data_IF_419821727456
#
_entry.id   IF_419821727456
#
_cell.length_a   1.000
_cell.length_b   1.000
_cell.length_c   1.000
_cell.angle_alpha   90.00
_cell.angle_beta   90.00
_cell.angle_gamma   90.00
#
_symmetry.space_group_name_H-M   'P 1'
#
loop_
_entity.id
_entity.type
_entity.pdbx_description
1 polymer ?
#
# COMPACT_ATOMS: atom_id res chain seq x y z
N UNK A 1 16.59 25.65 0.57
CA UNK A 1 15.21 25.66 1.72
C UNK A 1 16.20 24.66 3.02
N UNK A 2 15.59 24.87 4.14
CA UNK A 2 15.79 24.74 5.16
C UNK A 2 14.91 23.45 5.90
N UNK A 3 15.48 22.88 6.68
CA UNK A 3 14.83 21.80 7.48
C UNK A 3 15.52 21.20 9.02
N UNK A 4 14.36 20.82 9.75
CA UNK A 4 15.40 20.23 10.58
C UNK A 4 15.07 18.34 10.85
N UNK A 5 16.15 17.74 11.33
CA UNK A 5 15.31 16.43 11.47
C UNK A 5 14.60 15.69 12.95
N UNK A 6 13.80 15.33 12.37
CA UNK A 6 12.84 15.68 13.10
C UNK A 6 13.07 14.13 14.84
N UNK A 7 14.53 13.42 14.20
CA UNK A 7 14.95 12.25 15.30
C UNK A 7 16.04 13.21 16.38
N UNK A 8 17.00 13.88 15.61
CA UNK A 8 18.12 14.51 16.42
C UNK A 8 17.82 16.51 16.59
N UNK A 9 17.21 16.72 15.63
CA UNK A 9 17.04 18.22 15.71
C UNK A 9 18.16 18.92 14.92
N UNK A 10 18.72 18.31 14.04
CA UNK A 10 20.12 18.56 12.96
C UNK A 10 19.45 19.25 12.22
N UNK A 11 19.90 21.22 11.75
CA UNK A 11 19.67 21.60 10.56
C UNK A 11 20.17 21.08 9.11
N UNK A 12 19.05 21.05 8.38
CA UNK A 12 19.57 20.61 6.96
C UNK A 12 19.13 21.57 6.35
N UNK A 13 20.15 22.14 5.23
CA UNK A 13 20.28 23.01 4.19
C UNK A 13 20.20 22.41 2.61
N UNK A 14 19.78 22.94 1.53
CA UNK A 14 20.14 22.68 0.36
C UNK A 14 19.79 23.76 -0.38
N UNK A 15 20.47 23.99 -1.35
CA UNK A 15 20.03 25.24 -2.36
C UNK A 15 19.11 24.48 -3.83
N UNK A 16 18.94 25.33 -4.96
CA UNK A 16 18.65 24.81 -6.25
C UNK A 16 20.01 24.61 -6.76
N UNK A 17 20.18 23.94 -7.78
CA UNK A 17 21.27 23.51 -8.67
C UNK A 17 20.57 23.69 -9.88
N UNK A 18 21.74 23.73 -11.09
CA UNK A 18 21.99 24.16 -12.63
C UNK A 18 20.75 23.10 -12.76
N UNK A 19 20.45 21.97 -12.42
CA UNK A 19 19.99 20.55 -12.75
C UNK A 19 18.81 20.24 -11.94
N UNK A 20 18.42 20.58 -10.48
CA UNK A 20 17.86 20.04 -9.57
C UNK A 20 16.76 21.36 -8.72
N UNK A 21 15.60 21.20 -8.38
CA UNK A 21 15.03 22.20 -7.45
C UNK A 21 15.69 22.04 -6.40
N UNK A 22 15.77 23.38 -5.43
CA UNK A 22 15.39 23.14 -4.49
C UNK A 22 15.33 22.33 -3.37
N UNK A 23 14.47 21.97 -3.98
CA UNK A 23 13.03 20.33 -2.93
C UNK A 23 14.12 19.39 -3.40
N UNK A 24 14.35 18.94 -4.33
CA UNK A 24 14.57 17.38 -4.89
C UNK A 24 16.44 17.39 -4.14
N UNK A 25 16.99 18.38 -4.23
CA UNK A 25 18.32 18.59 -3.42
C UNK A 25 18.51 18.69 -1.94
N UNK A 26 17.27 19.04 -1.11
CA UNK A 26 16.41 18.91 0.39
C UNK A 26 16.32 17.51 0.34
N UNK A 27 15.68 16.84 -0.27
CA UNK A 27 14.75 15.12 0.16
C UNK A 27 16.30 14.04 0.05
N UNK A 28 16.81 14.64 -1.12
CA UNK A 28 18.65 14.07 -1.12
C UNK A 28 19.40 14.03 -0.10
N UNK A 29 19.25 15.24 0.97
CA UNK A 29 20.48 15.67 1.66
C UNK A 29 19.69 15.36 3.13
N UNK A 30 18.38 14.81 2.97
CA UNK A 30 17.89 14.15 4.05
C UNK A 30 17.72 12.97 4.18
N UNK A 31 17.61 11.96 3.22
CA UNK A 31 17.76 10.38 2.99
C UNK A 31 18.75 10.23 3.56
N UNK A 32 20.33 10.80 2.47
CA UNK A 32 22.07 11.37 3.04
C UNK A 32 21.74 10.65 4.49
N UNK A 33 21.29 11.96 5.67
CA UNK A 33 21.34 12.34 6.97
C UNK A 33 20.69 10.86 7.76
N UNK A 34 19.96 10.67 7.09
CA UNK A 34 19.08 9.82 8.01
C UNK A 34 19.59 8.30 7.84
N UNK A 35 20.18 8.08 6.62
CA UNK A 35 20.82 6.72 6.73
C UNK A 35 22.33 7.17 7.07
N UNK A 36 23.16 8.21 7.02
CA UNK A 36 24.12 7.88 8.12
C UNK A 36 24.27 7.61 9.57
N UNK A 37 22.91 8.59 9.70
CA UNK A 37 22.70 9.05 11.43
C UNK A 37 22.16 8.01 11.92
N UNK A 38 20.91 7.33 11.24
CA UNK A 38 19.85 7.30 11.71
C UNK A 38 19.29 5.42 11.50
N UNK A 39 20.75 5.09 10.86
CA UNK A 39 20.69 4.09 10.09
C UNK A 39 19.45 2.82 10.48
N UNK A 40 20.07 2.29 11.87
CA UNK A 40 19.33 1.71 12.56
C UNK A 40 16.95 1.89 12.97
N UNK A 41 17.27 2.83 13.00
CA UNK A 41 15.72 3.76 12.52
C UNK A 41 15.29 3.66 11.57
N UNK A 42 16.13 3.42 10.54
CA UNK A 42 15.56 3.43 8.98
C UNK A 42 15.13 1.90 8.70
N UNK A 43 16.25 0.88 9.59
CA UNK A 43 16.07 -0.70 9.22
C UNK A 43 14.81 -1.14 9.69
N UNK A 44 14.29 -0.34 11.19
CA UNK A 44 13.80 -0.61 12.14
C UNK A 44 12.48 -0.68 11.19
N UNK A 45 11.91 0.55 11.05
CA UNK A 45 11.08 1.38 10.19
C UNK A 45 10.25 0.34 8.76
N UNK A 46 11.66 0.08 8.06
CA UNK A 46 11.59 -0.88 6.76
C UNK A 46 11.07 -2.25 7.73
N UNK A 47 11.83 -2.58 8.54
CA UNK A 47 11.26 -4.27 9.01
C UNK A 47 9.63 -4.17 9.29
N UNK A 48 8.69 -2.89 10.01
CA UNK A 48 8.23 -2.69 10.49
C UNK A 48 6.90 -2.50 9.70
N UNK A 49 7.09 -1.90 8.27
CA UNK A 49 6.55 -1.72 7.26
C UNK A 49 6.46 -3.17 6.45
N UNK A 50 8.01 -3.71 6.30
CA UNK A 50 7.63 -5.28 5.40
C UNK A 50 6.74 -6.49 6.46
N UNK A 51 6.89 -6.39 7.89
CA UNK A 51 5.79 -6.86 8.81
C UNK A 51 4.15 -6.40 8.36
N UNK A 52 4.16 -5.01 8.62
CA UNK A 52 2.98 -5.07 8.11
C UNK A 52 2.55 -5.42 7.14
N UNK A 53 2.94 -5.14 5.67
CA UNK A 53 2.75 -5.55 4.36
C UNK A 53 2.95 -7.61 4.37
N UNK A 54 3.48 -7.83 4.81
CA UNK A 54 3.15 -9.80 5.31
C UNK A 54 1.98 -9.92 6.30
N UNK A 55 1.58 -9.33 6.96
CA UNK A 55 0.14 -9.27 7.26
C UNK A 55 -0.96 -8.88 7.03
N UNK A 56 -1.30 -8.24 5.49
CA UNK A 56 -2.12 -7.74 4.84
C UNK A 56 -2.25 -8.57 4.07
N UNK A 57 -3.57 -9.34 3.59
CA UNK A 57 -3.93 -9.81 2.20
C UNK A 57 -3.80 -9.09 1.24
N UNK A 58 -3.19 -10.15 0.34
CA UNK A 58 -2.72 -9.51 -1.32
C UNK A 58 -4.02 -9.71 -2.22
N UNK A 59 -3.91 -8.98 -3.38
CA UNK A 59 -5.16 -9.11 -4.36
C UNK A 59 -5.07 -11.06 -4.57
N UNK A 60 -4.07 -11.22 -4.49
CA UNK A 60 -3.90 -12.83 -4.78
C UNK A 60 -4.87 -13.64 -3.95
N UNK A 61 -4.54 -13.69 -2.79
CA UNK A 61 -4.93 -13.71 -1.39
C UNK A 61 -6.72 -13.58 -1.84
N UNK A 62 -7.09 -12.30 -2.28
CA UNK A 62 -8.10 -12.32 -2.21
C UNK A 62 -8.76 -13.04 -3.40
N UNK A 63 -8.41 -13.21 -4.13
CA UNK A 63 -8.77 -14.14 -5.54
C UNK A 63 -8.81 -15.48 -5.25
N UNK A 64 -8.11 -16.68 -4.57
CA UNK A 64 -7.71 -17.45 -3.97
C UNK A 64 -8.66 -17.47 -2.91
N UNK A 65 -9.48 -16.85 -2.53
CA UNK A 65 -10.72 -16.82 -1.29
C UNK A 65 -12.01 -17.10 -2.01
N UNK A 66 -11.63 -16.20 -3.01
CA UNK A 66 -13.07 -16.41 -3.73
C UNK A 66 -12.99 -17.34 -4.93
N UNK A 67 -12.00 -18.34 -5.18
CA UNK A 67 -12.40 -19.92 -5.30
C UNK A 67 -12.64 -20.63 -4.07
N UNK A 68 -12.13 -20.34 -3.28
CA UNK A 68 -12.52 -21.75 -1.91
C UNK A 68 -13.86 -21.42 -1.65
N UNK A 69 -14.42 -20.07 -1.15
CA UNK A 69 -15.67 -19.91 -0.26
C UNK A 69 -15.83 -19.08 0.08
N UNK A 70 -17.46 -17.97 0.04
CA UNK A 70 -17.67 -16.86 -0.24
C UNK A 70 -17.64 -15.89 1.25
N UNK A 71 -17.63 -16.93 2.21
CA UNK A 71 -16.87 -16.58 3.42
C UNK A 71 -15.82 -16.18 4.14
N UNK A 72 -14.70 -17.17 3.70
CA UNK A 72 -13.59 -16.82 3.37
C UNK A 72 -12.64 -15.58 2.63
N UNK A 73 -13.27 -15.15 1.15
CA UNK A 73 -13.43 -14.44 0.78
C UNK A 73 -13.84 -12.65 1.02
N UNK A 74 -14.78 -13.10 1.95
CA UNK A 74 -15.40 -11.66 3.14
C UNK A 74 -14.26 -11.42 4.26
N UNK A 75 -14.04 -12.32 4.60
CA UNK A 75 -13.04 -12.37 5.53
C UNK A 75 -11.54 -11.61 5.19
N UNK A 76 -11.27 -11.78 3.88
CA UNK A 76 -9.95 -11.43 3.45
C UNK A 76 -10.45 -9.79 3.25
N UNK A 77 -11.66 -9.71 2.45
CA UNK A 77 -12.48 -8.35 1.81
C UNK A 77 -11.98 -7.39 2.76
N UNK A 78 -12.28 -7.97 4.37
CA UNK A 78 -12.40 -6.60 5.54
C UNK A 78 -10.92 -5.87 5.96
N UNK A 79 -9.88 -7.21 5.50
CA UNK A 79 -8.90 -7.01 6.02
C UNK A 79 -7.91 -6.25 4.38
N UNK A 80 -8.44 -6.06 3.26
CA UNK A 80 -7.99 -5.78 2.12
C UNK A 80 -7.66 -4.32 2.30
N UNK A 81 -6.60 -3.62 1.88
CA UNK A 81 -6.23 -2.05 1.53
C UNK A 81 -7.79 -1.89 0.25
N UNK A 82 -8.05 -0.43 0.63
CA UNK A 82 -9.39 0.12 -0.52
C UNK A 82 -8.74 0.08 -1.42
N UNK A 83 -7.24 0.54 -1.95
CA UNK A 83 -6.33 0.46 -3.33
C UNK A 83 -5.91 -1.22 -3.68
N UNK A 84 -5.65 -2.16 -2.66
CA UNK A 84 -5.81 -3.43 -3.25
C UNK A 84 -6.86 -3.90 -3.50
N UNK A 85 -8.24 -3.20 -3.05
CA UNK A 85 -9.59 -3.92 -3.85
C UNK A 85 -10.00 -3.29 -4.66
N UNK A 86 -9.47 -2.22 -5.02
CA UNK A 86 -10.44 -1.05 -6.18
C UNK A 86 -8.84 -2.18 -7.76
N UNK A 87 -7.90 -2.01 -7.16
CA UNK A 87 -6.98 -3.21 -8.06
C UNK A 87 -7.55 -4.75 -8.21
N UNK A 88 -8.37 -5.32 -7.30
CA UNK A 88 -9.18 -6.48 -7.13
C UNK A 88 -10.15 -6.37 -8.18
N UNK A 89 -11.20 -5.01 -8.15
CA UNK A 89 -12.31 -4.45 -8.48
C UNK A 89 -11.64 -4.58 -10.54
N UNK A 90 -11.03 -3.83 -10.82
CA UNK A 90 -10.51 -4.08 -12.21
C UNK A 90 -10.59 -5.30 -12.62
N UNK A 91 -9.44 -6.34 -12.05
CA UNK A 91 -9.04 -7.76 -12.38
C UNK A 91 -10.26 -8.66 -12.59
N UNK A 92 -11.01 -8.53 -11.95
CA UNK A 92 -12.83 -8.88 -11.45
C UNK A 92 -13.42 -8.43 -12.45
N UNK A 93 -13.43 -7.26 -12.52
CA UNK A 93 -14.33 -6.71 -13.73
C UNK A 93 -14.17 -7.53 -15.19
N UNK A 94 -12.68 -7.30 -15.62
CA UNK A 94 -12.22 -7.20 -16.75
C UNK A 94 -12.11 -9.66 -17.15
N UNK A 95 -12.35 -9.79 -15.99
CA UNK A 95 -12.62 -11.15 -16.18
C UNK A 95 -13.97 -11.70 -15.49
N UNK A 96 -15.18 -11.15 -15.63
CA UNK A 96 -16.15 -11.53 -15.04
C UNK A 96 -16.96 -12.22 -15.99
N UNK A 97 -16.50 -12.05 -18.08
CA UNK A 97 -17.23 -12.98 -19.07
C UNK A 97 -16.76 -14.02 -18.62
N UNK A 98 -15.76 -14.80 -18.44
CA UNK A 98 -15.14 -15.70 -17.96
C UNK A 98 -14.74 -16.31 -16.81
N UNK A 99 -15.54 -16.00 -15.70
CA UNK A 99 -15.79 -16.13 -14.93
C UNK A 99 -16.42 -17.73 -14.55
N UNK A 100 -16.31 -18.48 -13.97
CA UNK A 100 -17.18 -19.31 -13.44
C UNK A 100 -18.73 -18.96 -12.65
N UNK A 101 -19.81 -19.16 -12.62
CA UNK A 101 -21.21 -18.84 -12.28
C UNK A 101 -20.87 -18.22 -10.92
N UNK A 102 -20.46 -19.41 -10.02
CA UNK A 102 -20.16 -19.25 -8.46
C UNK A 102 -19.44 -18.58 -7.90
N UNK A 103 -18.09 -18.26 -8.68
CA UNK A 103 -17.20 -16.89 -8.62
C UNK A 103 -17.36 -15.76 -8.70
N UNK A 104 -18.00 -16.06 -9.98
CA UNK A 104 -18.93 -14.36 -10.38
C UNK A 104 -20.43 -14.54 -9.11
N UNK A 105 -21.06 -14.89 -8.71
CA UNK A 105 -21.83 -14.59 -7.49
C UNK A 105 -21.42 -14.13 -6.34
N UNK A 106 -20.01 -14.92 -6.14
CA UNK A 106 -19.55 -14.49 -4.95
C UNK A 106 -18.77 -13.16 -4.90
N UNK A 107 -18.45 -12.96 -6.41
CA UNK A 107 -17.49 -11.71 -6.51
C UNK A 107 -18.47 -10.61 -6.30
N UNK A 108 -19.75 -10.61 -6.81
CA UNK A 108 -21.24 -9.36 -7.05
C UNK A 108 -21.68 -9.37 -5.83
N UNK A 109 -21.34 -10.38 -5.07
CA UNK A 109 -21.88 -10.03 -3.27
C UNK A 109 -21.05 -9.58 -2.56
N UNK A 110 -19.78 -9.83 -2.63
CA UNK A 110 -18.39 -8.63 -2.27
C UNK A 110 -18.25 -7.14 -2.48
N UNK A 111 -18.79 -7.22 -3.82
CA UNK A 111 -18.57 -5.86 -4.67
C UNK A 111 -20.09 -5.21 -3.90
N UNK A 112 -21.30 -5.82 -3.69
CA UNK A 112 -22.47 -5.02 -3.61
C UNK A 112 -21.98 -4.66 -1.99
N UNK A 113 -21.53 -5.61 -1.07
CA UNK A 113 -20.69 -5.18 0.41
C UNK A 113 -20.14 -3.46 0.50
N UNK A 114 -19.23 -3.94 -0.24
CA UNK A 114 -18.21 -2.81 -0.76
C UNK A 114 -18.96 -1.47 -1.16
N UNK A 115 -20.19 -1.66 -1.70
CA UNK A 115 -20.64 -0.03 -2.26
C UNK A 115 -21.55 0.38 -1.56
N UNK A 116 -21.76 -0.71 -0.59
CA UNK A 116 -22.76 0.09 0.71
C UNK A 116 -21.92 0.19 1.88
N UNK A 117 -20.47 -0.16 1.84
CA UNK A 117 -20.08 -0.33 3.08
C UNK A 117 -18.89 1.27 2.90
N UNK A 118 -18.94 1.35 1.95
CA UNK A 118 -17.83 2.46 1.36
C UNK A 118 -18.71 3.79 1.33
N UNK A 119 -19.65 4.21 1.43
CA UNK A 119 -20.40 4.85 0.78
C UNK A 119 -20.13 5.81 2.47
#
# INVERSE_FOLDING_TARGET
MKGTCSICGATIRSHASAKNSARANFLKAVRKHMWKNHRTTMISRIKAGKKASNNNPTVQDFISALQDSPGRAFSIYKKLRARDFHIAKQVMDALEPVLPTEIRISWKAIEAIHDELAK
#
